data_IF_765147852867
#
_entry.id   IF_765147852867
#
_cell.length_a   1.000
_cell.length_b   1.000
_cell.length_c   1.000
_cell.angle_alpha   90.00
_cell.angle_beta   90.00
_cell.angle_gamma   90.00
#
_symmetry.space_group_name_H-M   'P 1'
#
loop_
_entity.id
_entity.type
_entity.pdbx_description
1 polymer ?
#
# COMPACT_ATOMS: atom_id res chain seq x y z
N UNK A 1 -3.30 20.01 -23.17
CA UNK A 1 -3.28 18.68 -23.85
C UNK A 1 -1.68 18.90 -24.56
N UNK A 2 -0.66 18.55 -23.80
CA UNK A 2 0.36 18.01 -24.33
C UNK A 2 0.73 16.56 -24.54
N UNK A 3 0.80 16.01 -25.42
CA UNK A 3 1.36 14.19 -25.31
C UNK A 3 3.05 15.00 -25.56
N UNK A 4 3.51 14.17 -24.78
CA UNK A 4 5.40 14.29 -24.91
C UNK A 4 5.22 13.23 -26.11
N UNK A 5 5.94 13.55 -27.49
CA UNK A 5 6.24 12.66 -28.39
C UNK A 5 6.83 11.56 -28.28
N UNK A 6 5.90 10.46 -28.67
CA UNK A 6 6.63 9.14 -29.00
C UNK A 6 8.32 9.08 -29.43
N UNK A 7 9.44 8.99 -29.18
CA UNK A 7 10.58 8.55 -29.47
C UNK A 7 10.56 7.09 -29.32
N UNK A 8 11.09 6.45 -30.27
CA UNK A 8 10.80 4.86 -30.76
C UNK A 8 11.71 4.69 -29.71
N UNK A 9 11.65 3.76 -28.59
CA UNK A 9 12.77 2.68 -27.91
C UNK A 9 12.60 1.96 -29.12
N UNK A 10 13.91 1.83 -29.56
CA UNK A 10 14.21 0.21 -29.87
C UNK A 10 14.19 -0.91 -28.99
N UNK A 11 13.51 -1.68 -29.26
CA UNK A 11 12.80 -3.03 -28.41
C UNK A 11 14.59 -3.91 -27.73
N UNK A 12 14.62 -3.83 -26.71
CA UNK A 12 15.59 -4.46 -25.95
C UNK A 12 15.00 -5.87 -26.13
N UNK A 13 14.96 -6.75 -26.95
CA UNK A 13 14.73 -7.74 -26.96
C UNK A 13 15.67 -8.74 -25.20
N UNK A 14 14.67 -8.36 -24.56
CA UNK A 14 14.99 -9.47 -23.51
C UNK A 14 13.54 -10.09 -22.99
N UNK A 15 13.12 -10.95 -23.58
CA UNK A 15 11.71 -11.82 -23.28
C UNK A 15 12.12 -12.64 -22.40
N UNK A 16 12.18 -12.20 -21.29
CA UNK A 16 12.75 -12.53 -20.10
C UNK A 16 11.03 -13.23 -19.26
N UNK A 17 10.69 -14.26 -19.80
CA UNK A 17 9.63 -15.10 -19.84
C UNK A 17 8.85 -14.21 -18.66
N UNK A 18 7.83 -13.60 -18.23
CA UNK A 18 7.15 -13.18 -17.21
C UNK A 18 6.73 -14.96 -16.16
N UNK A 19 7.39 -14.28 -14.77
CA UNK A 19 6.99 -15.50 -13.98
C UNK A 19 5.43 -16.30 -14.07
N UNK A 20 4.82 -17.02 -14.00
CA UNK A 20 3.59 -17.55 -13.74
C UNK A 20 3.22 -16.94 -12.82
N UNK A 21 1.61 -16.08 -12.35
CA UNK A 21 1.16 -15.68 -11.53
C UNK A 21 0.68 -16.64 -10.66
N UNK A 22 0.31 -17.05 -9.15
CA UNK A 22 -0.16 -17.95 -8.22
C UNK A 22 -1.24 -18.14 -9.10
N UNK A 23 -1.33 -19.65 -8.80
CA UNK A 23 -2.84 -20.60 -8.97
C UNK A 23 -3.86 -19.70 -8.11
N UNK A 24 -5.22 -20.35 -8.69
CA UNK A 24 -6.69 -19.84 -8.27
C UNK A 24 -6.70 -20.01 -7.04
N UNK A 25 -6.76 -21.58 -6.67
CA UNK A 25 -6.64 -22.18 -5.79
C UNK A 25 -5.86 -22.12 -4.67
N UNK A 26 -4.40 -21.48 -4.52
CA UNK A 26 -4.02 -21.27 -3.93
C UNK A 26 -4.67 -19.70 -3.16
N UNK A 27 -4.23 -18.67 -3.83
CA UNK A 27 -5.43 -17.23 -3.54
C UNK A 27 -6.24 -17.31 -2.88
N UNK A 28 -7.77 -18.42 -3.13
CA UNK A 28 -8.64 -18.84 -2.52
C UNK A 28 -8.31 -18.85 -0.98
N UNK A 29 -7.09 -19.54 -0.50
CA UNK A 29 -6.83 -20.08 0.68
C UNK A 29 -6.27 -18.94 1.40
N UNK A 30 -5.32 -18.36 0.19
CA UNK A 30 -4.60 -17.05 0.78
C UNK A 30 -5.23 -15.86 1.17
N UNK A 31 -6.67 -15.92 0.65
CA UNK A 31 -7.31 -14.83 1.18
C UNK A 31 -8.71 -15.34 2.16
N UNK A 32 -8.77 -16.64 2.53
CA UNK A 32 -9.57 -16.85 3.25
C UNK A 32 -8.50 -16.69 4.96
N UNK A 33 -7.43 -16.75 4.35
CA UNK A 33 -6.51 -17.00 6.20
C UNK A 33 -6.30 -14.99 6.21
N UNK A 34 -6.12 -14.45 5.13
CA UNK A 34 -6.14 -13.23 5.71
C UNK A 34 -7.25 -12.66 5.93
N UNK A 35 -8.65 -12.69 5.71
CA UNK A 35 -9.87 -12.34 6.06
C UNK A 35 -9.81 -13.06 7.81
N UNK A 36 -9.35 -14.47 7.85
CA UNK A 36 -9.86 -15.53 9.63
C UNK A 36 -8.43 -14.74 10.72
N UNK A 37 -8.22 -14.26 10.18
CA UNK A 37 -6.62 -13.27 11.11
C UNK A 37 -6.49 -11.72 11.14
N UNK A 38 -7.18 -11.26 9.98
CA UNK A 38 -6.57 -9.64 10.29
C UNK A 38 -7.92 -8.99 11.44
N UNK A 39 -7.43 -8.91 12.29
CA UNK A 39 -8.06 -7.64 13.65
C UNK A 39 -7.32 -6.87 13.81
N UNK A 40 -6.63 -6.22 13.48
CA UNK A 40 -5.69 -4.91 13.69
C UNK A 40 -6.14 -4.10 12.67
N UNK A 41 -5.69 -2.69 13.19
CA UNK A 41 -6.34 -1.55 12.36
C UNK A 41 -5.83 -1.29 10.75
N UNK A 42 -4.33 -1.72 11.17
CA UNK A 42 -3.46 -1.36 10.20
C UNK A 42 -4.15 -2.94 9.41
N UNK A 43 -3.95 -3.97 9.90
CA UNK A 43 -4.23 -5.57 9.06
C UNK A 43 -5.40 -5.64 8.13
N UNK A 44 -6.26 -5.13 9.19
CA UNK A 44 -7.93 -4.35 8.37
C UNK A 44 -7.82 -3.63 7.35
N UNK A 45 -7.27 -2.56 7.08
CA UNK A 45 -6.85 -1.28 6.36
C UNK A 45 -6.62 -1.76 5.14
N UNK A 46 -4.47 -2.76 5.19
CA UNK A 46 -4.59 -3.79 3.71
C UNK A 46 -5.28 -4.68 2.97
N UNK A 47 -6.09 -5.69 3.92
CA UNK A 47 -6.98 -6.70 3.92
C UNK A 47 -8.34 -5.70 3.01
N UNK A 48 -8.63 -4.66 3.49
CA UNK A 48 -9.57 -3.81 2.30
C UNK A 48 -8.67 -3.78 1.20
N UNK A 49 -7.59 -3.35 1.20
CA UNK A 49 -6.71 -2.56 -0.07
C UNK A 49 -6.49 -3.82 -1.11
N UNK A 50 -6.50 -4.81 -0.14
CA UNK A 50 -6.39 -6.04 -1.23
C UNK A 50 -7.06 -6.74 -2.06
N UNK A 51 -8.35 -6.54 -1.20
CA UNK A 51 -9.23 -6.91 -1.42
C UNK A 51 -10.07 -6.43 -2.67
N UNK A 52 -9.75 -4.74 -2.29
CA UNK A 52 -10.40 -3.67 -3.52
C UNK A 52 -9.52 -4.28 -5.17
N UNK A 53 -7.91 -4.01 -4.66
CA UNK A 53 -6.83 -4.46 -5.57
C UNK A 53 -7.21 -6.06 -6.65
N UNK A 54 -7.43 -6.76 -5.71
CA UNK A 54 -7.68 -8.52 -5.97
C UNK A 54 -8.87 -8.54 -6.76
N UNK A 55 -10.24 -8.06 -6.30
CA UNK A 55 -11.68 -8.82 -6.55
C UNK A 55 -11.55 -7.71 -7.32
N UNK A 56 -11.47 -6.53 -7.25
CA UNK A 56 -12.47 -5.22 -7.59
C UNK A 56 -11.69 -4.34 -8.21
N UNK A 57 -10.29 -4.23 -9.38
CA UNK A 57 -9.26 -3.72 -9.62
C UNK A 57 -10.10 -2.74 -9.98
N UNK A 58 -11.42 -2.37 -10.62
CA UNK A 58 -11.54 -1.37 -11.26
C UNK A 58 -12.40 -0.08 -10.26
N UNK A 59 -12.22 -0.46 -9.35
CA UNK A 59 -12.11 0.33 -8.34
C UNK A 59 -11.45 1.15 -7.38
N UNK A 60 -10.10 -0.47 -7.55
CA UNK A 60 -8.89 0.88 -6.81
C UNK A 60 -8.25 1.76 -7.50
N UNK A 61 -7.21 2.33 -6.92
CA UNK A 61 -6.53 3.68 -7.42
C UNK A 61 -5.67 3.42 -8.59
N UNK A 62 -5.15 2.19 -9.11
CA UNK A 62 -4.64 1.66 -9.90
C UNK A 62 -5.93 1.75 -11.50
N UNK A 63 -7.01 1.68 -11.44
CA UNK A 63 -7.77 1.97 -12.46
C UNK A 63 -8.02 3.36 -13.24
N UNK A 64 -7.91 3.29 -14.52
CA UNK A 64 -8.13 4.01 -14.93
C UNK A 64 -9.51 4.95 -14.67
N UNK A 65 -10.28 4.57 -14.10
CA UNK A 65 -11.88 5.36 -13.28
C UNK A 65 -11.90 5.23 -11.96
N UNK A 66 -10.58 5.50 -11.58
CA UNK A 66 -10.83 5.08 -10.09
C UNK A 66 -11.49 6.32 -9.16
N UNK A 67 -11.46 7.75 -9.78
CA UNK A 67 -11.80 9.10 -9.17
C UNK A 67 -13.18 9.68 -10.56
N UNK A 68 -14.10 10.03 -9.97
CA UNK A 68 -14.44 9.39 -8.46
C UNK A 68 -15.27 8.09 -8.93
N UNK A 69 -15.04 7.31 -8.11
CA UNK A 69 -15.76 5.97 -8.20
C UNK A 69 -16.95 6.02 -8.49
N UNK A 70 -17.76 4.87 -8.86
CA UNK A 70 -19.32 4.72 -9.54
C UNK A 70 -20.28 5.51 -8.10
N UNK A 71 -21.04 6.21 -8.40
CA UNK A 71 -21.93 6.88 -7.20
C UNK A 71 -22.97 5.61 -6.82
N UNK A 72 -23.08 4.43 -7.53
CA UNK A 72 -24.03 3.23 -7.08
C UNK A 72 -23.22 1.96 -7.74
N UNK A 73 -22.69 0.98 -6.47
CA UNK A 73 -22.33 -0.36 -7.34
C UNK A 73 -23.87 -1.27 -8.25
N UNK A 74 -23.15 -2.17 -8.64
CA UNK A 74 -24.00 -2.48 -9.26
C UNK A 74 -23.81 -4.21 -9.29
N UNK A 75 -24.62 -5.32 -9.94
CA UNK A 75 -24.46 -6.93 -9.31
C UNK A 75 -23.21 -7.17 -9.71
N UNK A 76 -22.16 -6.70 -11.06
CA UNK A 76 -21.14 -7.21 -11.51
C UNK A 76 -19.92 -6.10 -11.19
N UNK A 77 -20.07 -5.15 -10.25
CA UNK A 77 -18.58 -4.25 -9.40
C UNK A 77 -19.51 -3.81 -8.13
N UNK A 78 -19.55 -5.14 -6.66
CA UNK A 78 -20.18 -4.85 -5.57
C UNK A 78 -19.25 -4.50 -4.51
N UNK A 79 -18.21 -4.84 -4.64
CA UNK A 79 -17.43 -4.90 -3.62
C UNK A 79 -17.82 -5.01 -2.36
N UNK A 80 -18.58 -6.29 -2.36
CA UNK A 80 -19.25 -6.76 -0.99
C UNK A 80 -18.55 -7.10 -0.01
N UNK A 81 -17.06 -7.99 -0.14
CA UNK A 81 -16.52 -8.00 0.84
C UNK A 81 -15.91 -6.85 1.84
N UNK A 82 -15.28 -6.07 0.73
CA UNK A 82 -14.40 -4.69 0.81
C UNK A 82 -15.78 -4.03 2.05
N UNK A 83 -17.05 -4.01 1.35
CA UNK A 83 -18.19 -3.14 2.08
C UNK A 83 -18.59 -3.64 3.52
N UNK A 84 -18.59 -5.09 3.42
CA UNK A 84 -18.39 -5.96 4.62
C UNK A 84 -17.56 -6.03 5.75
N UNK A 85 -16.57 -5.15 5.57
CA UNK A 85 -15.05 -5.10 6.10
C UNK A 85 -15.40 -3.57 6.99
N UNK A 86 -15.45 -2.59 6.09
CA UNK A 86 -16.34 -1.62 6.76
C UNK A 86 -17.22 -1.68 7.84
N UNK A 87 -18.34 -2.42 7.48
CA UNK A 87 -19.23 -2.24 8.13
C UNK A 87 -19.23 -3.05 9.95
N UNK A 88 -18.07 -4.02 9.76
CA UNK A 88 -17.58 -4.80 10.92
C UNK A 88 -16.82 -3.60 11.38
N UNK A 89 -15.72 -3.19 10.91
CA UNK A 89 -15.12 -1.85 11.31
C UNK A 89 -15.54 -0.88 12.45
N UNK A 90 -17.54 -0.10 11.56
CA UNK A 90 -17.72 0.77 11.85
C UNK A 90 -19.13 0.30 13.17
N UNK A 91 -19.42 -0.78 12.75
CA UNK A 91 -20.36 -1.73 14.03
C UNK A 91 -19.70 -1.87 15.25
N UNK A 92 -18.33 -1.98 14.96
CA UNK A 92 -17.38 -2.20 16.22
C UNK A 92 -16.44 -0.60 17.04
N UNK A 93 -16.88 0.24 16.29
CA UNK A 93 -16.72 1.42 16.55
C UNK A 93 -17.42 1.83 17.61
N UNK A 94 -16.67 2.53 18.72
CA UNK A 94 -17.19 3.19 20.02
C UNK A 94 -17.39 4.59 19.63
N UNK A 95 -18.53 4.98 20.36
CA UNK A 95 -18.71 6.38 20.08
C UNK A 95 -18.16 7.82 21.18
N UNK A 96 -17.04 6.93 21.81
CA UNK A 96 -16.01 7.56 22.71
C UNK A 96 -14.68 7.37 22.06
N UNK A 97 -14.42 6.88 20.59
CA UNK A 97 -13.22 7.16 20.12
C UNK A 97 -13.43 8.09 18.73
N UNK A 98 -12.86 9.05 18.33
CA UNK A 98 -12.76 9.61 17.75
C UNK A 98 -12.28 9.11 15.71
N UNK A 99 -11.18 8.52 15.78
CA UNK A 99 -10.55 7.60 15.00
C UNK A 99 -11.69 6.18 14.44
N UNK A 100 -10.86 5.58 13.59
CA UNK A 100 -12.02 4.59 12.80
C UNK A 100 -11.98 3.22 13.42
N UNK A 101 -10.46 3.42 14.57
CA UNK A 101 -10.39 2.25 15.45
C UNK A 101 -9.59 2.66 16.50
N UNK A 102 -9.65 2.20 18.21
CA UNK A 102 -8.87 2.37 19.25
C UNK A 102 -7.73 2.30 18.75
N UNK A 103 -6.75 2.75 19.36
CA UNK A 103 -5.56 2.39 18.84
C UNK A 103 -4.61 3.14 19.39
N UNK A 104 -3.35 2.69 19.80
CA UNK A 104 -2.08 3.07 20.73
C UNK A 104 -1.49 3.91 18.88
N UNK A 105 -1.23 3.55 17.98
CA UNK A 105 -1.36 4.00 16.51
C UNK A 105 -2.42 5.12 16.24
N UNK A 106 -1.52 6.77 16.40
CA UNK A 106 -2.39 7.73 15.45
C UNK A 106 -2.22 7.36 14.19
N UNK A 107 -1.60 6.41 13.21
CA UNK A 107 -1.87 6.55 12.00
C UNK A 107 -2.71 5.04 11.49
N UNK A 108 -2.47 4.04 12.63
CA UNK A 108 -2.78 2.92 11.79
C UNK A 108 -4.30 2.76 11.49
N UNK A 109 -5.23 4.04 12.08
CA UNK A 109 -6.53 3.96 12.16
C UNK A 109 -6.84 4.14 10.43
N UNK A 110 -5.93 5.16 10.27
CA UNK A 110 -6.31 5.60 8.70
C UNK A 110 -5.97 4.49 7.68
N UNK A 111 -5.16 3.64 7.53
CA UNK A 111 -5.09 2.43 7.02
C UNK A 111 -6.89 2.12 6.19
N UNK A 112 -8.00 2.49 7.12
CA UNK A 112 -9.02 1.74 6.41
C UNK A 112 -9.73 3.10 5.63
N UNK A 113 -9.04 4.09 5.97
CA UNK A 113 -9.66 5.29 5.40
C UNK A 113 -10.65 5.54 4.10
N UNK A 114 -9.93 5.03 3.28
CA UNK A 114 -10.31 4.66 1.50
C UNK A 114 -11.34 3.65 1.20
N UNK A 115 -10.78 2.73 2.22
CA UNK A 115 -12.51 1.78 2.34
C UNK A 115 -13.44 2.18 2.69
N UNK A 116 -13.71 3.38 3.75
CA UNK A 116 -14.37 3.84 4.48
C UNK A 116 -15.00 5.28 3.64
N UNK A 117 -14.12 5.41 2.82
CA UNK A 117 -14.68 6.83 1.50
C UNK A 117 -14.85 6.03 0.79
N UNK A 118 -14.82 4.47 0.24
CA UNK A 118 -15.26 4.67 -1.12
C UNK A 118 -16.80 3.46 -0.81
N UNK A 119 -17.09 2.87 0.35
CA UNK A 119 -18.39 2.96 0.54
C UNK A 119 -19.00 3.83 0.70
N UNK A 120 -18.89 5.10 1.29
CA UNK A 120 -19.54 6.15 1.50
C UNK A 120 -20.11 6.85 0.16
N UNK A 121 -18.98 6.75 -0.13
CA UNK A 121 -19.39 7.39 -2.21
C UNK A 121 -20.29 6.25 -2.75
N UNK A 122 -20.32 5.01 -2.53
CA UNK A 122 -20.75 4.00 -3.43
C UNK A 122 -22.22 3.56 -3.13
N UNK A 123 -22.35 3.99 -1.84
CA UNK A 123 -23.50 3.24 -0.90
C UNK A 123 -25.03 4.42 -1.36
N UNK A 124 -26.27 3.51 -1.94
CA UNK A 124 -27.34 4.04 -2.24
C UNK A 124 -28.14 5.07 -1.49
N UNK A 125 -28.39 4.33 0.31
CA UNK A 125 -28.52 5.31 1.36
C UNK A 125 -27.67 6.10 1.61
N UNK A 126 -27.93 7.86 1.54
CA UNK A 126 -27.22 8.72 1.58
C UNK A 126 -27.49 8.88 3.36
N UNK A 127 -28.71 8.79 3.75
CA UNK A 127 -28.80 9.25 5.04
C UNK A 127 -28.31 9.21 5.93
N UNK A 128 -27.97 7.49 6.19
CA UNK A 128 -27.08 7.45 6.87
C UNK A 128 -25.66 8.31 7.01
N UNK A 129 -25.67 8.90 7.57
CA UNK A 129 -24.37 9.77 7.95
C UNK A 129 -22.73 9.06 8.87
N UNK A 130 -22.85 7.51 9.21
CA UNK A 130 -21.90 7.09 9.99
C UNK A 130 -20.98 6.47 9.19
N UNK A 131 -20.51 6.33 8.02
CA UNK A 131 -19.61 6.65 7.37
C UNK A 131 -18.97 7.43 6.97
N UNK A 132 -19.78 9.10 6.33
CA UNK A 132 -19.15 10.15 6.24
C UNK A 132 -18.58 10.81 7.61
N UNK A 133 -19.46 10.54 8.65
CA UNK A 133 -19.06 11.37 10.23
C UNK A 133 -17.49 10.63 10.71
N UNK A 134 -17.85 9.13 10.40
CA UNK A 134 -16.77 8.01 10.76
C UNK A 134 -15.16 9.03 9.90
N UNK A 135 -15.29 8.76 8.62
CA UNK A 135 -14.10 9.13 7.96
C UNK A 135 -13.69 11.09 8.49
N UNK A 136 -14.89 11.65 8.28
CA UNK A 136 -14.42 13.33 8.84
C UNK A 136 -13.99 13.31 10.28
N UNK A 137 -14.07 12.27 11.00
CA UNK A 137 -13.60 12.46 12.48
C UNK A 137 -12.33 11.69 12.23
N UNK A 138 -11.83 10.55 11.84
CA UNK A 138 -10.34 9.98 11.34
C UNK A 138 -9.33 11.64 10.67
N UNK A 139 -10.21 12.20 9.83
CA UNK A 139 -9.71 13.04 8.97
C UNK A 139 -9.09 14.47 10.26
N UNK A 140 -10.35 14.62 11.05
CA UNK A 140 -9.99 15.41 11.96
C UNK A 140 -9.28 15.46 13.31
N UNK A 141 -9.17 14.18 13.49
CA UNK A 141 -8.11 13.75 14.21
C UNK A 141 -6.63 13.76 13.86
N UNK A 142 -6.30 13.49 12.91
CA UNK A 142 -4.72 13.29 12.00
C UNK A 142 -4.92 14.77 12.07
N UNK A 143 -5.71 16.00 11.57
CA UNK A 143 -5.61 16.46 11.32
C UNK A 143 -5.32 18.19 12.40
N UNK A 144 -6.01 18.02 13.66
CA UNK A 144 -5.85 18.32 14.63
C UNK A 144 -5.67 18.24 15.86
N UNK A 145 -5.50 17.23 16.20
CA UNK A 145 -5.38 16.24 17.61
C UNK A 145 -4.08 15.74 17.75
N UNK A 146 -3.78 14.76 16.63
CA UNK A 146 -2.70 14.06 16.62
C UNK A 146 -0.88 14.85 17.08
N UNK A 147 0.06 14.15 17.44
CA UNK A 147 1.32 14.72 18.01
C UNK A 147 2.03 14.88 15.99
N UNK A 148 2.54 16.14 16.06
CA UNK A 148 3.60 16.38 15.47
C UNK A 148 5.15 16.81 15.64
N UNK A 149 5.69 16.79 14.56
CA UNK A 149 6.80 17.49 14.63
C UNK A 149 7.10 18.71 14.26
N UNK A 150 7.87 19.42 14.67
CA UNK A 150 8.24 21.00 14.21
C UNK A 150 7.81 21.51 13.06
N UNK A 151 8.69 20.37 12.11
CA UNK A 151 8.14 20.58 10.62
C UNK A 151 6.86 20.15 9.77
N UNK A 152 5.63 19.50 11.17
CA UNK A 152 4.44 19.25 10.58
C UNK A 152 4.47 17.76 10.43
N UNK A 153 5.09 17.16 10.62
CA UNK A 153 4.92 15.42 9.87
C UNK A 153 3.65 14.71 11.51
N UNK A 154 2.80 14.43 10.82
CA UNK A 154 2.11 13.63 11.85
C UNK A 154 2.56 12.80 12.35
N UNK A 155 2.89 12.51 13.56
CA UNK A 155 3.07 11.36 14.11
C UNK A 155 2.42 9.86 13.86
N UNK A 156 3.37 8.64 14.03
CA UNK A 156 2.78 7.47 14.30
C UNK A 156 1.83 7.46 15.32
N UNK A 157 2.69 7.17 16.70
CA UNK A 157 2.33 8.02 17.75
C UNK A 157 1.26 8.33 18.08
N UNK A 158 0.06 8.09 19.11
CA UNK A 158 -0.72 8.85 19.61
C UNK A 158 -0.29 9.43 20.47
N UNK A 159 0.95 8.61 21.63
CA UNK A 159 1.06 9.60 22.85
C UNK A 159 2.25 10.42 22.82
N UNK A 160 3.20 10.15 21.51
CA UNK A 160 4.47 11.28 21.60
C UNK A 160 4.45 11.34 19.40
N UNK A 161 5.46 12.28 19.31
CA UNK A 161 5.64 12.47 18.19
C UNK A 161 7.04 11.00 18.12
N UNK A 162 6.69 9.94 17.00
CA UNK A 162 7.43 9.19 16.47
C UNK A 162 7.16 8.90 15.30
N UNK A 163 7.93 8.69 14.53
CA UNK A 163 8.05 8.66 13.10
C UNK A 163 8.42 7.14 12.40
N UNK A 164 7.19 6.42 12.47
CA UNK A 164 7.72 5.08 11.51
C UNK A 164 7.23 4.63 10.15
N UNK A 165 8.32 4.24 9.46
CA UNK A 165 8.11 4.43 7.97
C UNK A 165 6.65 4.00 7.77
N UNK A 166 6.00 2.86 8.49
CA UNK A 166 4.80 2.32 7.85
C UNK A 166 3.92 3.24 8.24
N UNK A 167 3.65 4.25 8.50
CA UNK A 167 2.86 5.55 8.52
C UNK A 167 2.49 6.03 6.84
N UNK A 168 3.68 6.14 6.15
CA UNK A 168 3.40 6.17 4.43
C UNK A 168 2.83 5.38 3.71
N UNK A 169 2.31 4.50 4.30
CA UNK A 169 1.07 3.47 3.92
C UNK A 169 0.13 3.75 4.62
N UNK A 170 -0.18 4.39 5.80
CA UNK A 170 -1.51 4.48 6.78
C UNK A 170 -2.66 5.59 6.22
N UNK A 171 -1.26 6.69 6.52
CA UNK A 171 -1.94 8.36 6.66
C UNK A 171 -1.74 8.66 4.94
N UNK A 172 -0.57 8.49 4.50
CA UNK A 172 -1.12 9.39 3.39
C UNK A 172 -1.86 9.42 2.07
N UNK A 173 -1.98 7.28 2.10
CA UNK A 173 -3.17 7.34 0.70
C UNK A 173 -4.98 7.49 1.14
N UNK A 174 -4.74 7.92 2.10
CA UNK A 174 -6.25 8.38 3.19
C UNK A 174 -6.78 9.93 2.71
N UNK A 175 -5.06 10.63 2.79
CA UNK A 175 -5.61 11.80 2.87
C UNK A 175 -5.78 12.33 1.16
N UNK A 176 -4.53 11.26 0.83
CA UNK A 176 -4.88 11.75 -1.03
C UNK A 176 -6.22 11.22 -1.35
N UNK A 177 -6.68 9.93 -0.99
CA UNK A 177 -8.18 9.18 -1.41
C UNK A 177 -9.48 10.54 -1.01
N UNK A 178 -9.43 10.88 0.35
CA UNK A 178 -10.22 11.85 0.55
C UNK A 178 -10.01 13.31 -0.15
N UNK A 179 -8.78 13.70 -0.22
CA UNK A 179 -8.54 15.30 -1.33
C UNK A 179 -8.94 14.86 -2.81
N UNK A 180 -9.35 13.63 -3.00
CA UNK A 180 -9.67 13.42 -4.39
C UNK A 180 -11.09 13.32 -4.61
N UNK A 181 -11.50 12.80 -3.66
CA UNK A 181 -13.21 12.28 -3.60
C UNK A 181 -14.04 14.20 -3.63
N UNK A 182 -13.01 14.98 -2.72
CA UNK A 182 -13.39 16.04 -1.71
C UNK A 182 -13.42 17.40 -3.11
N UNK A 183 -12.60 16.92 -4.33
CA UNK A 183 -12.35 17.73 -5.55
C UNK A 183 -12.37 19.09 -4.76
N UNK A 184 -11.55 20.26 -5.27
CA UNK A 184 -11.25 22.04 -5.32
C UNK A 184 -10.42 22.01 -4.90
N UNK A 185 -10.51 23.71 -3.93
CA UNK A 185 -9.21 23.90 -3.56
C UNK A 185 -8.83 23.01 -2.12
N UNK A 186 -9.94 22.77 -1.19
CA UNK A 186 -9.88 21.64 0.02
C UNK A 186 -9.28 20.45 -0.45
N UNK A 187 -9.76 19.96 -1.58
CA UNK A 187 -9.57 18.47 -2.12
C UNK A 187 -7.92 18.53 -2.13
N UNK A 188 -7.49 19.57 -3.25
CA UNK A 188 -6.18 20.28 -3.19
C UNK A 188 -5.47 20.23 -2.31
N UNK A 189 -5.97 20.75 -1.32
CA UNK A 189 -4.71 20.93 -0.07
C UNK A 189 -4.86 19.74 0.64
N UNK A 190 -5.61 18.62 0.87
CA UNK A 190 -5.53 17.56 1.14
C UNK A 190 -4.55 16.30 0.44
N UNK A 191 -4.53 16.06 -0.87
CA UNK A 191 -3.78 15.80 -1.92
C UNK A 191 -2.19 16.34 -1.62
N UNK A 192 -2.32 17.73 -1.62
CA UNK A 192 -0.91 18.35 -1.21
C UNK A 192 -0.32 17.40 0.17
N UNK A 193 -1.24 18.02 1.24
CA UNK A 193 -0.79 17.39 2.62
C UNK A 193 -0.60 15.84 2.31
N UNK A 194 -1.24 14.94 1.77
CA UNK A 194 -0.54 13.74 1.29
C UNK A 194 1.09 13.70 1.30
N UNK A 195 1.46 14.35 0.19
CA UNK A 195 2.42 14.33 -0.95
C UNK A 195 3.49 14.74 0.77
N UNK A 196 3.29 15.97 1.24
CA UNK A 196 3.96 16.48 2.26
C UNK A 196 4.57 15.35 3.68
N UNK A 197 3.53 14.85 3.84
CA UNK A 197 3.73 13.86 4.88
C UNK A 197 4.76 12.90 3.80
N UNK A 198 4.43 12.11 3.07
CA UNK A 198 5.55 11.53 2.49
C UNK A 198 6.82 11.93 2.29
N UNK A 199 7.05 13.47 2.14
CA UNK A 199 8.14 14.18 1.72
C UNK A 199 8.73 14.33 3.23
N UNK A 200 8.16 14.60 4.23
CA UNK A 200 8.80 15.00 5.56
C UNK A 200 9.26 13.82 6.18
N UNK A 201 8.52 12.12 6.26
CA UNK A 201 9.09 11.03 6.78
C UNK A 201 10.06 10.95 5.68
N UNK A 202 10.41 11.03 4.44
CA UNK A 202 11.61 10.56 3.85
C UNK A 202 12.29 11.37 4.30
N UNK A 203 12.07 13.39 4.79
CA UNK A 203 13.56 13.83 4.92
C UNK A 203 13.81 13.35 6.14
N UNK A 204 13.10 12.64 7.41
CA UNK A 204 13.21 12.16 8.18
C UNK A 204 14.08 10.50 8.50
N UNK A 205 13.88 9.92 7.93
CA UNK A 205 13.81 8.60 7.88
C UNK A 205 14.39 7.69 6.80
N UNK A 206 14.78 8.48 5.29
CA UNK A 206 15.08 7.10 4.42
C UNK A 206 16.68 8.11 4.30
N UNK A 207 17.86 6.82 4.03
CA UNK A 207 19.20 6.75 4.02
C UNK A 207 19.90 5.90 2.77
N UNK A 208 20.72 6.39 2.25
CA UNK A 208 21.21 5.98 0.81
C UNK A 208 20.09 4.54 0.05
N UNK A 209 18.74 5.22 -0.21
CA UNK A 209 17.37 4.64 -0.48
C UNK A 209 17.09 3.85 0.20
N UNK A 210 17.23 3.44 1.21
CA UNK A 210 16.66 2.81 2.21
C UNK A 210 16.02 3.64 3.44
N UNK A 211 14.97 3.15 4.01
CA UNK A 211 14.37 3.75 4.86
C UNK A 211 14.86 2.94 6.26
N UNK A 212 15.20 3.68 7.28
CA UNK A 212 15.24 3.48 8.65
C UNK A 212 13.75 3.12 9.00
N UNK A 213 13.77 1.99 10.15
CA UNK A 213 12.10 1.75 10.73
C UNK A 213 11.74 2.90 11.37
N UNK A 214 12.49 3.53 12.55
CA UNK A 214 11.65 4.34 13.42
C UNK A 214 12.44 5.48 13.87
N UNK A 215 12.15 6.56 13.88
CA UNK A 215 13.10 7.49 14.43
C UNK A 215 12.21 8.85 15.85
N UNK A 216 12.82 9.52 16.30
CA UNK A 216 12.43 10.05 17.44
C UNK A 216 11.66 9.21 18.64
N UNK A 217 11.13 10.09 19.79
CA UNK A 217 10.22 9.52 20.93
C UNK A 217 11.20 8.54 21.99
N UNK A 218 11.14 8.26 22.91
CA UNK A 218 11.32 7.38 23.78
C UNK A 218 12.10 6.13 23.13
N UNK A 219 12.05 5.50 22.05
CA UNK A 219 13.16 4.73 22.07
C UNK A 219 12.79 5.07 20.15
N UNK A 220 14.10 4.25 19.17
CA UNK A 220 13.95 4.17 18.31
C UNK A 220 14.41 2.99 17.55
N UNK A 221 14.60 2.63 16.12
CA UNK A 221 14.62 1.50 15.28
C UNK A 221 15.69 1.93 14.22
N UNK A 222 17.10 2.21 13.75
CA UNK A 222 17.44 2.65 13.10
C UNK A 222 17.44 1.58 11.89
N UNK A 223 17.33 0.19 12.23
CA UNK A 223 17.38 -0.39 10.83
C UNK A 223 16.65 -0.41 9.84
N UNK A 224 17.58 -0.53 8.80
CA UNK A 224 16.66 -0.97 7.23
C UNK A 224 15.76 -2.25 7.39
N UNK A 225 14.90 -2.17 8.21
CA UNK A 225 13.52 -2.93 8.36
C UNK A 225 13.01 -2.73 6.83
N UNK A 226 13.00 -4.49 6.42
CA UNK A 226 12.57 -4.71 4.40
C UNK A 226 10.98 -4.44 4.77
N UNK A 227 9.90 -5.15 5.89
CA UNK A 227 8.49 -4.23 5.85
C UNK A 227 8.19 -3.24 5.93
N UNK A 228 9.15 -1.78 6.73
CA UNK A 228 8.84 -1.09 6.83
C UNK A 228 8.83 -0.13 5.10
N UNK A 229 9.97 -0.37 4.82
CA UNK A 229 10.32 -0.26 3.65
C UNK A 229 9.50 -0.78 2.03
N UNK A 230 8.68 -1.55 2.63
CA UNK A 230 7.78 -2.00 1.68
C UNK A 230 6.53 -1.18 1.58
N UNK A 231 5.93 -0.67 3.21
CA UNK A 231 4.91 0.15 3.44
C UNK A 231 4.96 1.76 2.82
N UNK A 232 6.64 1.97 3.54
CA UNK A 232 6.98 3.48 2.32
C UNK A 232 6.81 3.36 0.92
N UNK A 233 7.47 2.18 -0.01
CA UNK A 233 6.77 1.48 -1.37
C UNK A 233 5.84 1.79 -1.50
N UNK A 234 5.19 1.21 -1.23
CA UNK A 234 3.61 0.73 -1.47
C UNK A 234 2.45 2.10 -1.20
N UNK A 235 3.05 2.34 -0.10
CA UNK A 235 2.23 4.19 0.50
C UNK A 235 2.28 5.16 -0.52
N UNK A 236 3.78 5.05 -1.03
CA UNK A 236 3.96 6.23 -2.13
C UNK A 236 3.65 5.90 -3.16
N UNK A 237 3.00 4.49 -3.90
CA UNK A 237 2.60 4.40 -5.01
C UNK A 237 1.11 4.90 -4.82
N UNK A 238 0.14 4.27 -3.90
CA UNK A 238 -0.76 4.39 -3.84
C UNK A 238 -0.92 6.00 -3.82
N UNK A 239 -0.57 7.07 -3.14
CA UNK A 239 -0.57 8.44 -3.40
C UNK A 239 -0.10 8.97 -4.84
N UNK A 240 0.76 8.10 -5.31
CA UNK A 240 1.33 8.45 -6.38
C UNK A 240 -0.28 8.18 -7.53
N UNK A 241 -0.31 6.81 -7.82
CA UNK A 241 -1.75 6.85 -8.16
C UNK A 241 -3.16 7.66 -8.29
N UNK A 242 -3.48 7.77 -6.97
CA UNK A 242 -4.30 9.08 -6.60
C UNK A 242 -4.15 10.57 -6.84
N UNK A 243 -2.57 11.23 -7.03
CA UNK A 243 -1.97 12.05 -7.80
C UNK A 243 -2.51 11.88 -9.73
N UNK A 244 -2.41 11.22 -10.09
CA UNK A 244 -2.47 10.48 -11.78
C UNK A 244 -3.95 10.61 -11.85
N UNK A 245 -4.99 10.24 -11.09
CA UNK A 245 -6.26 9.63 -11.15
C UNK A 245 -7.03 10.82 -11.40
N UNK A 246 -6.96 11.78 -10.07
CA UNK A 246 -7.62 12.96 -9.46
C UNK A 246 -8.28 14.04 -10.32
N UNK A 247 -8.48 14.62 -10.67
CA UNK A 247 -9.41 16.31 -11.56
C UNK A 247 -8.20 16.96 -11.49
N UNK A 248 -7.96 17.33 -10.40
CA UNK A 248 -6.39 18.02 -10.23
C UNK A 248 -4.85 17.41 -10.70
N UNK A 249 -5.09 16.32 -11.40
CA UNK A 249 -3.44 15.05 -11.78
C UNK A 249 -2.87 16.42 -12.56
N UNK A 250 -2.62 17.59 -13.33
CA UNK A 250 -2.33 18.42 -13.93
C UNK A 250 -1.28 19.27 -12.61
N UNK A 251 -1.75 19.62 -11.89
CA UNK A 251 -1.84 20.42 -10.89
C UNK A 251 -0.24 20.21 -9.89
N UNK A 252 -0.02 18.70 -10.06
CA UNK A 252 0.57 17.58 -8.97
C UNK A 252 1.95 17.17 -9.72
N UNK A 253 2.20 17.55 -11.31
CA UNK A 253 2.92 16.93 -11.75
C UNK A 253 4.38 17.01 -11.31
N UNK A 254 4.72 18.14 -10.29
CA UNK A 254 6.20 17.78 -10.11
C UNK A 254 6.39 17.00 -8.34
N UNK A 255 4.86 16.86 -8.04
CA UNK A 255 5.14 15.63 -6.82
C UNK A 255 4.94 14.26 -7.09
N UNK A 256 4.16 13.95 -8.38
CA UNK A 256 4.08 12.96 -9.24
C UNK A 256 5.47 12.12 -9.74
N UNK A 257 6.24 13.31 -10.32
CA UNK A 257 7.84 13.14 -10.74
C UNK A 257 8.86 12.70 -9.33
N UNK A 258 8.38 13.20 -8.13
CA UNK A 258 9.16 13.04 -6.87
C UNK A 258 8.73 11.87 -6.68
N UNK A 259 7.55 11.46 -6.66
CA UNK A 259 7.01 9.98 -5.85
C UNK A 259 7.61 9.03 -7.08
N UNK A 260 7.49 8.99 -8.07
CA UNK A 260 8.40 7.98 -9.13
C UNK A 260 9.82 8.14 -8.71
N UNK A 261 10.31 8.99 -8.60
CA UNK A 261 11.89 8.97 -8.44
C UNK A 261 12.26 8.50 -6.94
N UNK A 262 11.34 8.54 -6.11
CA UNK A 262 11.68 7.64 -4.59
C UNK A 262 11.32 6.38 -4.66
N UNK A 263 10.29 6.38 -5.26
CA UNK A 263 10.18 4.44 -5.39
C UNK A 263 11.37 3.60 -6.06
N UNK A 264 11.65 4.29 -7.24
CA UNK A 264 12.83 3.62 -7.89
C UNK A 264 13.98 3.76 -7.32
N UNK A 265 14.36 4.86 -6.28
CA UNK A 265 15.22 4.73 -5.77
C UNK A 265 15.20 3.56 -4.85
N UNK A 266 14.36 3.71 -4.23
CA UNK A 266 13.74 2.56 -2.68
C UNK A 266 14.00 1.15 -3.73
N UNK A 267 13.43 1.20 -4.57
CA UNK A 267 13.56 -0.25 -5.55
C UNK A 267 14.69 -0.64 -5.53
N UNK A 268 15.28 0.23 -5.89
CA UNK A 268 16.90 0.24 -6.58
C UNK A 268 17.73 -0.23 -5.35
N UNK A 269 17.53 0.23 -4.27
CA UNK A 269 18.53 -0.04 -2.97
C UNK A 269 18.11 -1.27 -2.59
N UNK A 270 16.83 -1.37 -2.27
CA UNK A 270 15.98 -2.95 -2.35
C UNK A 270 16.78 -3.88 -3.01
N UNK A 271 16.84 -3.66 -4.27
CA UNK A 271 16.66 -5.13 -4.95
C UNK A 271 18.55 -5.52 -5.08
N UNK A 272 19.42 -4.83 -4.79
CA UNK A 272 20.90 -4.55 -4.55
C UNK A 272 21.06 -6.18 -3.64
N UNK A 273 20.34 -6.05 -1.97
CA UNK A 273 20.64 -7.14 -1.64
C UNK A 273 19.60 -7.99 -1.75
N UNK A 274 19.31 -8.41 -2.92
CA UNK A 274 18.38 -9.50 -3.52
C UNK A 274 19.50 -10.74 -3.27
N UNK A 275 18.68 -11.72 -2.43
CA UNK A 275 19.71 -13.07 -2.09
C UNK A 275 19.37 -14.14 -3.72
N UNK A 276 19.55 -15.05 -4.35
CA UNK A 276 19.82 -15.86 -5.22
C UNK A 276 18.51 -16.41 -5.50
N UNK A 277 17.73 -16.69 -4.31
CA UNK A 277 16.79 -17.34 -4.30
C UNK A 277 15.21 -16.56 -4.40
N UNK A 278 15.60 -15.00 -4.60
CA UNK A 278 14.31 -13.80 -4.61
C UNK A 278 14.30 -13.41 -3.30
N UNK A 279 14.77 -13.66 -2.22
CA UNK A 279 14.54 -13.32 -0.89
C UNK A 279 15.16 -12.36 -0.38
N UNK A 280 14.84 -11.12 0.30
CA UNK A 280 15.20 -10.45 1.10
C UNK A 280 15.00 -10.50 2.79
N UNK A 281 16.13 -10.27 2.97
CA UNK A 281 16.27 -10.03 4.81
C UNK A 281 15.37 -9.10 5.28
N UNK A 282 15.49 -9.85 6.84
CA UNK A 282 14.18 -8.60 7.10
C UNK A 282 14.61 -7.23 7.91
N UNK A 283 16.23 -7.07 7.98
CA UNK A 283 16.81 -5.64 7.95
C UNK A 283 17.92 -6.11 6.48
N UNK A 284 17.07 -5.24 5.60
CA UNK A 284 17.25 -5.39 3.88
C UNK A 284 19.35 -5.83 3.66
N UNK A 285 20.41 -4.78 4.99
CA UNK A 285 21.48 -4.88 4.92
C UNK A 285 22.29 -5.43 5.45
N UNK A 286 21.60 -6.52 6.41
CA UNK A 286 22.21 -7.43 6.85
C UNK A 286 21.83 -8.53 6.85
N UNK A 287 22.58 -9.50 6.26
CA UNK A 287 22.46 -11.44 6.15
C UNK A 287 22.59 -11.84 7.15
N UNK A 288 22.54 -11.40 8.72
CA UNK A 288 22.61 -12.24 9.75
C UNK A 288 21.16 -12.10 10.15
N UNK A 289 20.69 -11.29 9.81
CA UNK A 289 19.05 -11.05 9.99
C UNK A 289 18.54 -12.71 9.78
N UNK A 290 17.07 -12.89 10.01
CA UNK A 290 16.12 -13.90 8.93
C UNK A 290 15.92 -13.60 7.51
N UNK A 291 15.18 -14.39 6.76
CA UNK A 291 14.87 -14.03 5.97
C UNK A 291 12.79 -13.61 5.89
N UNK A 292 12.72 -12.90 4.88
CA UNK A 292 11.25 -12.00 4.88
C UNK A 292 10.51 -11.84 3.96
N UNK A 293 10.11 -12.64 3.74
CA UNK A 293 9.07 -13.49 2.58
C UNK A 293 7.32 -12.31 2.43
N UNK A 294 7.26 -11.65 4.08
CA UNK A 294 6.34 -10.76 3.57
C UNK A 294 6.33 -9.09 3.14
N UNK A 295 7.83 -8.53 3.77
CA UNK A 295 8.51 -8.10 2.74
C UNK A 295 8.81 -7.48 0.85
N UNK A 296 9.50 -9.45 0.90
CA UNK A 296 9.81 -9.87 -0.15
C UNK A 296 8.57 -10.01 -1.76
N UNK A 297 7.43 -9.89 -0.78
CA UNK A 297 6.21 -10.19 -1.57
C UNK A 297 5.57 -8.22 -1.62
N UNK A 298 5.67 -7.71 -1.04
CA UNK A 298 5.26 -6.39 -0.79
C UNK A 298 6.11 -5.09 -2.23
N UNK A 299 7.40 -5.46 -2.14
CA UNK A 299 8.35 -4.79 -2.83
C UNK A 299 8.23 -5.25 -3.99
N UNK A 300 7.91 -6.68 -4.63
CA UNK A 300 8.15 -7.26 -5.88
C UNK A 300 6.20 -6.82 -6.06
N UNK A 301 5.37 -6.57 -5.32
CA UNK A 301 4.28 -5.88 -5.86
C UNK A 301 4.39 -4.57 -6.27
N UNK A 302 5.31 -3.43 -5.53
CA UNK A 302 5.07 -2.34 -5.89
C UNK A 302 6.04 -2.22 -7.42
N UNK A 303 7.25 -2.93 -7.60
CA UNK A 303 8.14 -3.14 -8.76
C UNK A 303 6.75 -3.67 -10.02
N UNK A 304 6.16 -4.53 -9.80
CA UNK A 304 5.39 -4.56 -10.76
C UNK A 304 4.43 -3.19 -11.26
N UNK A 305 3.75 -2.88 -10.21
CA UNK A 305 2.77 -1.70 -10.32
C UNK A 305 3.72 -0.53 -10.80
N UNK A 306 5.36 -0.44 -10.66
CA UNK A 306 5.80 1.07 -11.18
C UNK A 306 5.95 0.48 -12.40
N UNK A 307 6.36 -0.95 -13.00
CA UNK A 307 6.74 -1.19 -14.85
C UNK A 307 5.49 -1.12 -15.37
N UNK A 308 4.12 -1.31 -14.61
CA UNK A 308 2.44 -1.06 -15.17
C UNK A 308 2.53 0.21 -15.55
N UNK A 309 3.05 0.92 -14.81
CA UNK A 309 2.57 2.72 -14.61
C UNK A 309 3.57 3.22 -15.79
N UNK A 310 5.18 3.06 -15.83
CA UNK A 310 5.77 3.43 -16.71
C UNK A 310 6.55 2.77 -18.43
N UNK A 311 6.22 1.58 -17.84
CA UNK A 311 6.91 1.00 -18.50
C UNK A 311 8.31 0.59 -18.79
N UNK A 312 8.78 0.90 -17.73
CA UNK A 312 10.06 0.45 -17.11
C UNK A 312 10.52 -0.76 -16.44
N UNK A 313 11.15 -2.07 -16.89
CA UNK A 313 10.86 -3.21 -16.95
C UNK A 313 12.06 -3.79 -16.48
N UNK A 314 12.80 -2.62 -16.03
CA UNK A 314 14.30 -3.27 -15.65
C UNK A 314 15.15 -4.14 -13.98
N UNK A 315 13.88 -3.56 -13.42
CA UNK A 315 13.95 -4.31 -11.94
C UNK A 315 12.99 -6.08 -12.14
N UNK A 316 11.97 -5.87 -13.12
CA UNK A 316 11.34 -6.60 -13.08
C UNK A 316 12.05 -8.33 -13.10
N UNK A 317 12.84 -8.36 -13.56
CA UNK A 317 13.52 -9.67 -13.04
C UNK A 317 13.95 -10.36 -11.61
N UNK A 318 14.14 -8.88 -10.73
CA UNK A 318 14.12 -9.71 -9.22
C UNK A 318 12.37 -9.40 -8.63
N UNK A 319 11.79 -9.00 -9.54
CA UNK A 319 10.44 -8.88 -8.99
C UNK A 319 9.84 -10.55 -9.83
N UNK A 320 10.20 -10.84 -10.49
CA UNK A 320 10.11 -12.59 -10.91
C UNK A 320 10.46 -13.50 -10.32
N UNK A 321 12.27 -13.75 -9.52
CA UNK A 321 12.44 -14.09 -8.62
C UNK A 321 12.06 -14.02 -7.06
N UNK A 322 11.36 -13.02 -6.44
CA UNK A 322 10.03 -12.60 -5.56
C UNK A 322 9.26 -13.58 -5.97
N UNK A 323 8.45 -13.68 -6.78
CA UNK A 323 7.35 -13.95 -7.33
C UNK A 323 7.33 -15.48 -7.01
N UNK A 324 8.01 -16.04 -7.63
CA UNK A 324 8.71 -17.59 -7.79
C UNK A 324 9.16 -18.07 -6.50
N UNK A 325 9.28 -17.11 -5.68
CA UNK A 325 9.86 -17.67 -3.86
C UNK A 325 8.40 -17.66 -3.36
N UNK A 326 7.86 -16.29 -3.12
CA UNK A 326 6.59 -16.38 -2.39
C UNK A 326 6.11 -17.47 -3.33
N UNK A 327 5.67 -18.02 -4.12
CA UNK A 327 5.10 -19.19 -4.94
C UNK A 327 5.64 -20.47 -3.87
N UNK A 328 7.01 -20.40 -3.76
CA UNK A 328 7.27 -21.64 -3.05
C UNK A 328 7.36 -21.67 -1.93
N UNK A 329 6.58 -20.55 -1.22
CA UNK A 329 7.07 -20.30 0.37
C UNK A 329 5.38 -20.17 0.79
N UNK A 330 4.43 -20.65 0.00
CA UNK A 330 3.08 -20.97 0.39
C UNK A 330 2.57 -22.45 0.27
N UNK A 331 2.22 -22.65 1.96
CA UNK A 331 1.97 -24.07 2.12
C UNK A 331 1.11 -24.65 1.63
N UNK A 332 0.33 -25.86 1.68
CA UNK A 332 -0.77 -26.66 1.12
C UNK A 332 -1.90 -26.19 1.89
N UNK A 333 -1.73 -24.96 3.09
CA UNK A 333 -3.06 -25.02 3.73
C UNK A 333 -2.92 -22.97 3.54
N UNK A 334 -2.25 -22.70 2.99
CA UNK A 334 -2.14 -21.09 2.06
C UNK A 334 -1.90 -19.98 2.67
N UNK A 335 -0.82 -20.68 4.06
CA UNK A 335 -0.07 -19.84 4.51
C UNK A 335 1.07 -19.21 4.01
N UNK A 336 1.50 -17.95 4.04
CA UNK A 336 2.63 -17.23 3.82
C UNK A 336 3.73 -17.86 4.96
N UNK A 337 4.73 -18.76 4.14
CA UNK A 337 5.87 -19.24 5.35
C UNK A 337 6.77 -17.60 5.37
N UNK A 338 7.82 -18.00 6.90
CA UNK A 338 8.76 -17.17 6.08
C UNK A 338 8.64 -15.74 6.78
N UNK A 339 7.97 -15.20 7.24
CA UNK A 339 7.51 -14.09 7.69
C UNK A 339 7.64 -13.04 8.71
N UNK A 340 7.88 -11.87 8.67
CA UNK A 340 8.11 -11.00 10.34
C UNK A 340 6.56 -11.31 10.70
N UNK A 341 7.19 -11.64 12.40
CA UNK A 341 5.96 -11.35 13.19
C UNK A 341 5.56 -9.49 13.10
N UNK A 342 4.02 -9.36 12.74
CA UNK A 342 4.43 -8.09 12.44
C UNK A 342 3.79 -7.68 14.05
N UNK A 343 3.52 -8.02 15.28
CA UNK A 343 3.59 -7.55 16.40
C UNK A 343 4.85 -7.19 16.77
N UNK A 344 6.17 -7.87 16.36
CA UNK A 344 7.52 -7.54 17.20
C UNK A 344 8.22 -7.17 15.99
N UNK A 345 8.36 -6.96 14.85
CA UNK A 345 9.34 -6.71 13.27
C UNK A 345 10.57 -7.25 13.78
N UNK A 346 11.21 -7.41 14.92
CA UNK A 346 12.46 -8.23 15.06
C UNK A 346 12.30 -9.96 15.51
N UNK A 347 11.14 -10.77 14.90
CA UNK A 347 11.08 -11.89 15.17
C UNK A 347 10.39 -11.83 13.90
N UNK A 348 10.68 -13.72 13.69
CA UNK A 348 9.71 -14.52 12.70
C UNK A 348 8.44 -14.95 13.23
N UNK A 349 7.51 -15.09 12.49
CA UNK A 349 6.30 -16.02 12.51
C UNK A 349 7.03 -17.42 12.74
N UNK A 350 6.28 -18.63 13.64
CA UNK A 350 6.50 -19.35 13.72
C UNK A 350 5.45 -20.24 13.14
N UNK A 351 5.83 -22.11 13.42
CA UNK A 351 4.44 -22.82 12.47
C UNK A 351 2.83 -22.96 13.43
N UNK A 352 3.16 -21.83 14.39
CA UNK A 352 1.78 -21.82 14.96
C UNK A 352 1.05 -20.02 14.72
N UNK A 353 1.72 -19.46 14.42
CA UNK A 353 1.48 -18.14 14.14
C UNK A 353 1.75 -17.46 12.94
N UNK A 354 1.20 -16.76 12.18
CA UNK A 354 0.84 -16.32 11.07
C UNK A 354 0.46 -14.59 10.99
N UNK A 355 1.06 -14.52 9.79
CA UNK A 355 1.29 -12.64 10.23
C UNK A 355 0.49 -12.31 8.70
N UNK A 356 -1.43 -11.58 9.53
CA UNK A 356 -1.81 -11.57 8.38
C UNK A 356 -1.95 -10.44 7.46
N UNK A 357 -1.08 -9.36 7.45
CA UNK A 357 -0.61 -8.69 6.38
C UNK A 357 0.16 -9.00 5.32
N UNK A 358 0.83 -10.12 6.07
CA UNK A 358 1.71 -10.51 4.80
C UNK A 358 0.69 -11.65 3.88
N UNK A 359 -0.46 -12.37 4.27
CA UNK A 359 -1.52 -12.59 3.47
C UNK A 359 -1.94 -12.01 2.37
N UNK A 360 -1.89 -10.71 3.13
CA UNK A 360 -2.45 -9.61 2.10
C UNK A 360 -1.71 -9.44 1.23
N UNK A 361 -0.38 -8.80 1.40
CA UNK A 361 0.86 -8.59 0.29
C UNK A 361 0.94 -9.45 -0.64
N UNK A 362 0.44 -10.77 -0.35
CA UNK A 362 0.27 -12.02 -1.55
C UNK A 362 -0.30 -11.51 -2.33
N UNK A 363 -1.49 -11.21 -2.08
CA UNK A 363 -2.70 -10.66 -3.10
C UNK A 363 -2.65 -9.59 -3.98
N UNK A 364 -2.48 -8.67 -3.11
CA UNK A 364 -1.15 -7.36 -3.46
C UNK A 364 -0.58 -7.70 -4.69
N UNK A 365 0.68 -8.61 -4.49
CA UNK A 365 1.72 -8.82 -5.62
C UNK A 365 1.00 -9.49 -6.90
N UNK A 366 0.26 -10.59 -6.79
CA UNK A 366 -0.77 -11.32 -7.31
C UNK A 366 -1.57 -9.85 -8.31
N UNK A 367 -1.85 -9.04 -7.65
CA UNK A 367 -2.61 -8.01 -8.34
C UNK A 367 -1.78 -7.07 -9.29
N UNK A 368 -0.89 -7.16 -8.70
CA UNK A 368 0.46 -6.34 -9.56
C UNK A 368 0.90 -6.89 -10.53
N UNK A 369 1.14 -8.42 -10.38
CA UNK A 369 1.47 -8.81 -11.53
C UNK A 369 0.29 -9.15 -12.84
N UNK A 370 -0.61 -9.00 -12.42
CA UNK A 370 -2.08 -9.70 -12.82
C UNK A 370 -2.06 -8.15 -14.08
N UNK A 371 -1.95 -7.20 -13.16
CA UNK A 371 -2.36 -5.80 -14.23
C UNK A 371 -0.90 -5.79 -15.07
N UNK A 372 0.51 -6.02 -15.08
CA UNK A 372 1.15 -5.95 -15.71
C UNK A 372 1.00 -6.71 -16.52
N UNK A 373 0.88 -8.27 -16.39
CA UNK A 373 0.79 -9.20 -17.40
C UNK A 373 -0.34 -8.78 -18.83
N UNK A 374 -1.46 -8.34 -18.30
CA UNK A 374 -2.45 -8.09 -19.26
C UNK A 374 -1.88 -6.61 -20.18
N UNK A 375 -0.89 -5.48 -19.33
CA UNK A 375 -0.37 -4.55 -20.41
C UNK A 375 0.35 -5.48 -21.62
N UNK A 376 1.52 -6.52 -21.11
CA UNK A 376 1.85 -7.48 -21.92
C UNK A 376 1.32 -7.53 -23.30
N UNK A 377 -0.21 -7.90 -23.25
CA UNK A 377 -0.99 -8.82 -23.96
C UNK A 377 -1.38 -7.63 -24.87
N UNK A 378 -1.27 -6.72 -24.58
CA UNK A 378 -2.13 -5.31 -25.15
C UNK A 378 -1.50 -4.81 -26.00
N UNK A 379 -0.16 -4.99 -25.81
CA UNK A 379 1.09 -4.54 -26.31
C UNK A 379 1.12 -4.97 -27.88
N UNK A 380 1.33 -3.79 -28.92
CA UNK A 380 1.72 -4.37 -30.21
C UNK A 380 2.93 -5.50 -30.32
N UNK A 381 2.32 -6.64 -31.20
CA UNK A 381 3.70 -7.14 -31.46
C UNK A 381 4.16 -6.40 -32.80
N UNK A 382 5.64 -5.73 -32.60
CA UNK A 382 6.30 -5.48 -33.25
C UNK A 382 5.94 -5.90 -34.70
#
# INVERSE_FOLDING_TARGET
MYIPSLLPLAGALLNRTLQSGLKDNVLEKVRANMWDSSSKSWEMGVMAEALTEYEWASLSVFSDTAFPPPAALNSSVNASDVLEVVHTVLAAKSADTITLFADESAGDPASMGCAVLLANWTRGDKSDTSYSTAASDQLSYLLNDAPRTDEGAISHRADQVQLWSDSVYMVPPFLAYYGALQGGDDGAQLLQMAYDQIRLYRDALADDGLWRHVTLGDWEDDTHWATGNGWAAAGMMRVLQTLNRTEQATDFSDQQAHLVTWIRETLSAVWEHQSSNGMLYNVIDDNTSFADSASTALLASVTYRMAAFDGNTGLNSKANKALSLIEASIDDDGWLLGTVDPYTFTSRTTGETHSPEAQAFVLLLHSAWRDYAAQLKTAPTS
#
